data_IF_846573989399
#
_entry.id   IF_846573989399
#
_cell.length_a   1.000
_cell.length_b   1.000
_cell.length_c   1.000
_cell.angle_alpha   90.00
_cell.angle_beta   90.00
_cell.angle_gamma   90.00
#
_symmetry.space_group_name_H-M   'P 1'
#
loop_
_entity.id
_entity.type
_entity.pdbx_description
1 polymer ?
#
# COMPACT_ATOMS: atom_id res chain seq x y z
N UNK A 1 -1.92 12.28 1.73
CA UNK A 1 -0.64 12.36 1.87
C UNK A 1 -0.46 13.75 0.57
N UNK A 2 0.41 14.55 1.38
CA UNK A 2 0.74 15.48 0.21
C UNK A 2 1.35 15.23 -0.91
N UNK A 3 1.43 16.10 -1.89
CA UNK A 3 2.56 15.69 -3.35
C UNK A 3 4.33 16.06 -2.92
N UNK A 4 4.84 14.89 -3.27
CA UNK A 4 6.22 14.95 -2.82
C UNK A 4 6.28 13.93 -1.38
N UNK A 5 5.68 13.76 -0.89
CA UNK A 5 5.75 13.15 0.16
C UNK A 5 6.81 11.54 0.03
N UNK A 6 7.40 11.25 0.63
CA UNK A 6 8.35 10.37 1.03
C UNK A 6 8.40 9.56 2.43
N UNK A 7 8.35 8.43 2.24
CA UNK A 7 8.63 8.14 3.77
C UNK A 7 9.65 6.47 3.28
N UNK A 8 11.01 6.68 4.01
CA UNK A 8 11.75 5.25 3.54
C UNK A 8 11.58 4.71 4.48
N UNK A 9 12.36 3.11 4.76
CA UNK A 9 12.16 2.28 4.61
C UNK A 9 11.17 1.73 6.12
N UNK A 10 10.07 1.50 5.90
CA UNK A 10 8.88 1.31 7.25
C UNK A 10 8.49 0.01 7.03
N UNK A 11 7.64 -0.68 7.92
CA UNK A 11 6.73 -1.76 8.03
C UNK A 11 4.91 -0.94 8.16
N UNK A 12 4.14 -1.46 7.45
CA UNK A 12 2.54 -1.89 7.70
C UNK A 12 2.66 -1.58 9.04
N UNK A 13 1.64 -1.02 9.87
CA UNK A 13 1.30 -0.74 11.64
C UNK A 13 0.53 -2.34 11.81
N UNK A 14 0.10 -3.00 10.89
CA UNK A 14 -0.96 -3.99 11.23
C UNK A 14 -0.96 -4.54 9.36
N UNK A 15 -1.74 -5.60 9.88
CA UNK A 15 -2.33 -6.55 8.28
C UNK A 15 -3.68 -5.42 7.93
N UNK A 16 -3.56 -4.91 6.29
CA UNK A 16 -4.80 -3.91 6.19
C UNK A 16 -4.63 -3.57 4.32
N UNK A 17 -6.12 -3.50 4.11
CA UNK A 17 -6.17 -2.83 2.68
C UNK A 17 -5.94 -1.45 2.46
N UNK A 18 -5.34 -0.98 1.86
CA UNK A 18 -5.08 0.38 0.98
C UNK A 18 -5.58 0.44 0.26
N UNK A 19 -6.98 1.22 0.02
CA UNK A 19 -7.46 1.46 -1.23
C UNK A 19 -7.27 2.76 -2.05
N UNK A 20 -7.09 2.85 -2.82
CA UNK A 20 -7.14 4.20 -3.49
C UNK A 20 -7.92 4.83 -4.00
N UNK A 21 -7.75 6.36 -3.47
CA UNK A 21 -9.06 6.87 -3.83
C UNK A 21 -8.87 8.02 -5.09
N UNK A 22 -7.61 8.51 -4.52
CA UNK A 22 -7.23 9.84 -5.73
C UNK A 22 -5.52 9.81 -5.58
N UNK A 23 -4.75 9.94 -6.69
CA UNK A 23 -3.35 10.12 -6.58
C UNK A 23 -2.65 9.21 -7.27
N UNK A 24 -1.35 8.74 -7.37
CA UNK A 24 -0.07 7.23 -7.33
C UNK A 24 0.82 7.64 -6.42
N UNK A 25 0.60 6.40 -6.00
CA UNK A 25 1.27 5.95 -4.44
C UNK A 25 2.26 4.74 -5.16
N UNK A 26 3.03 5.05 -5.15
CA UNK A 26 4.59 4.43 -5.12
C UNK A 26 5.03 3.18 -4.04
N UNK A 27 5.32 1.78 -3.99
CA UNK A 27 5.81 1.20 -3.08
C UNK A 27 7.31 0.47 -3.61
N UNK A 28 8.39 0.66 -2.52
CA UNK A 28 9.61 0.29 -3.24
C UNK A 28 9.88 -0.97 -2.37
N UNK A 29 10.21 -2.22 -2.90
CA UNK A 29 10.45 -3.39 -2.30
C UNK A 29 11.61 -3.57 -2.04
N UNK A 30 12.23 -4.61 -0.89
CA UNK A 30 13.53 -4.91 -0.90
C UNK A 30 14.34 -5.96 -1.67
N UNK A 31 13.65 -6.31 -2.76
CA UNK A 31 14.11 -6.77 -3.90
C UNK A 31 14.32 -6.11 -5.12
N UNK A 32 14.09 -4.80 -5.10
CA UNK A 32 14.66 -3.66 -5.53
C UNK A 32 13.22 -3.29 -6.49
N UNK A 33 11.97 -3.73 -6.86
CA UNK A 33 10.91 -3.76 -7.34
C UNK A 33 10.34 -2.16 -6.99
N UNK A 34 9.60 -2.05 -7.77
CA UNK A 34 8.66 -0.27 -7.84
C UNK A 34 7.30 -0.84 -7.71
N UNK A 35 6.06 -0.31 -7.62
CA UNK A 35 4.70 -0.68 -7.76
C UNK A 35 4.23 0.41 -7.58
N UNK A 36 3.21 0.72 -8.20
CA UNK A 36 2.24 2.11 -8.42
C UNK A 36 1.21 1.64 -8.34
N UNK A 37 0.19 2.36 -7.36
CA UNK A 37 -1.25 2.10 -7.57
C UNK A 37 -1.93 3.31 -7.67
N UNK A 38 -3.02 3.43 -8.56
CA UNK A 38 -3.78 4.51 -8.75
C UNK A 38 -5.08 4.78 -8.16
N UNK A 39 -6.26 5.25 -8.42
CA UNK A 39 -7.49 5.60 -7.88
C UNK A 39 -8.68 4.40 -8.47
N UNK A 40 -8.99 3.35 -7.55
CA UNK A 40 -9.85 2.34 -7.63
C UNK A 40 -9.17 0.76 -7.71
N UNK A 41 -7.56 1.16 -7.32
CA UNK A 41 -6.77 -0.09 -7.05
C UNK A 41 -7.22 -0.29 -5.57
N UNK A 42 -6.69 -1.30 -5.04
CA UNK A 42 -6.64 -1.99 -3.66
C UNK A 42 -5.76 -2.97 -3.80
N UNK A 43 -4.76 -2.79 -2.64
CA UNK A 43 -3.68 -3.51 -2.30
C UNK A 43 -3.35 -4.12 -0.93
N UNK A 44 -2.58 -4.87 -0.69
CA UNK A 44 -2.19 -4.89 1.05
C UNK A 44 -0.56 -5.09 0.94
N UNK A 45 -0.10 -4.25 1.61
CA UNK A 45 1.63 -4.30 2.10
C UNK A 45 1.57 -5.83 2.94
N UNK A 46 2.39 -6.63 2.76
CA UNK A 46 2.45 -8.24 3.49
C UNK A 46 3.59 -7.72 4.46
N UNK A 47 4.00 -6.55 4.19
CA UNK A 47 5.38 -6.43 5.16
C UNK A 47 5.29 -5.34 6.99
N UNK A 48 4.55 -6.28 7.70
CA UNK A 48 3.80 -5.58 8.84
C UNK A 48 5.37 -5.99 10.39
N UNK A 49 6.79 -6.42 9.33
CA UNK A 49 7.83 -6.69 10.13
C UNK A 49 8.77 -7.06 9.47
N UNK A 50 10.10 -6.80 10.23
CA UNK A 50 11.57 -6.81 9.31
C UNK A 50 12.18 -5.53 8.83
N UNK A 51 12.03 -5.11 7.48
CA UNK A 51 13.22 -4.48 6.78
C UNK A 51 11.56 -3.20 6.22
N UNK A 52 10.69 -3.59 6.17
CA UNK A 52 9.70 -3.05 5.52
C UNK A 52 9.43 -2.90 3.89
N UNK A 53 9.05 -1.44 3.61
CA UNK A 53 9.22 -0.96 2.30
C UNK A 53 9.30 0.61 2.76
N UNK A 54 9.43 1.72 0.99
CA UNK A 54 9.68 2.63 1.05
C UNK A 54 7.76 3.18 0.31
N UNK A 55 8.14 4.32 0.57
CA UNK A 55 6.23 5.09 -0.12
C UNK A 55 6.69 6.36 -0.48
N UNK A 56 6.35 6.41 -1.41
CA UNK A 56 6.22 7.51 -2.40
C UNK A 56 4.70 8.47 -2.98
N UNK A 57 4.55 10.03 -3.09
CA UNK A 57 3.78 10.51 -4.05
C UNK A 57 4.26 10.53 -5.18
N UNK A 58 3.63 9.74 -6.03
CA UNK A 58 4.26 10.52 -7.36
C UNK A 58 3.50 11.15 -7.70
N UNK A 59 2.00 10.78 -8.19
CA UNK A 59 1.39 12.24 -8.50
C UNK A 59 0.36 12.17 -7.18
N UNK A 60 0.22 13.67 -6.70
CA UNK A 60 -0.52 14.22 -5.48
C UNK A 60 -1.52 15.15 -5.52
N UNK A 61 -2.57 15.06 -4.54
CA UNK A 61 -2.34 14.53 -2.95
C UNK A 61 -2.86 13.10 -3.05
N UNK A 62 -2.50 12.47 -2.72
CA UNK A 62 -2.52 11.02 -2.68
C UNK A 62 -4.11 11.09 -1.56
N UNK A 63 -5.14 10.22 -1.83
CA UNK A 63 -6.18 9.95 -1.07
C UNK A 63 -6.43 8.38 -0.73
N UNK A 64 -6.36 7.66 0.19
CA UNK A 64 -6.39 6.26 0.68
C UNK A 64 -7.54 6.17 1.44
N UNK A 65 -8.20 4.58 1.99
CA UNK A 65 -8.86 4.17 2.98
C UNK A 65 -7.32 3.41 3.21
N UNK A 66 -7.09 2.90 4.58
CA UNK A 66 -6.52 2.00 5.26
C UNK A 66 -7.76 1.11 5.98
N UNK A 67 -7.81 -0.03 5.45
CA UNK A 67 -8.65 -0.55 5.99
C UNK A 67 -8.35 -2.05 7.06
N UNK A 68 -7.60 -2.00 8.28
CA UNK A 68 -7.32 -3.41 9.02
C UNK A 68 -8.42 -4.38 9.08
N UNK A 69 -7.60 -5.83 8.91
CA UNK A 69 -8.41 -6.83 8.99
C UNK A 69 -7.94 -7.76 9.77
N UNK A 70 -8.35 -8.81 10.16
CA UNK A 70 -7.59 -9.36 11.06
C UNK A 70 -6.39 -10.40 10.17
N UNK A 71 -5.15 -11.56 11.15
CA UNK A 71 -4.03 -11.22 10.43
C UNK A 71 -4.11 -12.30 9.74
N UNK A 72 -4.85 -13.33 9.76
CA UNK A 72 -5.90 -14.40 9.14
C UNK A 72 -7.08 -14.43 7.99
N UNK A 73 -7.03 -13.22 7.62
CA UNK A 73 -8.02 -12.89 6.57
C UNK A 73 -7.13 -13.61 5.95
N UNK A 74 -8.30 -14.50 4.52
CA UNK A 74 -8.28 -15.20 3.04
C UNK A 74 -8.79 -14.32 2.41
N UNK A 75 -8.13 -13.67 1.92
CA UNK A 75 -8.86 -12.45 0.71
C UNK A 75 -8.76 -13.63 -0.87
N UNK A 76 -8.14 -14.70 -0.84
CA UNK A 76 -7.95 -15.18 -2.09
C UNK A 76 -9.27 -15.56 -2.32
N UNK A 77 -10.54 -15.85 -1.73
CA UNK A 77 -11.80 -16.32 -1.87
C UNK A 77 -12.54 -15.24 -2.15
N UNK A 78 -12.26 -13.97 -2.06
CA UNK A 78 -13.35 -12.61 -2.60
C UNK A 78 -12.89 -12.63 -4.58
N UNK A 79 -11.74 -13.42 -4.81
CA UNK A 79 -12.07 -13.48 -6.23
C UNK A 79 -12.98 -14.55 -7.00
N UNK A 80 -14.15 -13.19 -7.59
CA UNK A 80 -15.23 -14.12 -8.48
C UNK A 80 -14.81 -14.29 -9.79
N UNK A 81 -14.50 -15.20 -10.70
CA UNK A 81 -14.53 -15.78 -11.87
C UNK A 81 -15.51 -14.96 -12.97
#
# INVERSE_FOLDING_TARGET
MPKGAFQDWHNAPTRQLCIMLEGIWEIGTTDGDERRWGPGEVFMPDTVTGRGHTSRVVEGPVRMVFAPVPADVDITSWFID
#
